data_IF_767566302489
#
_entry.id   IF_767566302489
#
_cell.length_a   1.000
_cell.length_b   1.000
_cell.length_c   1.000
_cell.angle_alpha   90.00
_cell.angle_beta   90.00
_cell.angle_gamma   90.00
#
_symmetry.space_group_name_H-M   'P 1'
#
loop_
_entity.id
_entity.type
_entity.pdbx_description
1 polymer ?
#
# COMPACT_ATOMS: atom_id res chain seq x y z
N UNK A 1 -2.44 13.99 14.02
CA UNK A 1 -0.97 13.30 13.85
C UNK A 1 -0.43 12.57 13.63
N UNK A 2 0.86 12.44 12.71
CA UNK A 2 1.68 11.56 12.21
C UNK A 2 1.47 10.49 12.98
N UNK A 3 1.56 8.99 12.44
CA UNK A 3 2.08 7.91 13.21
C UNK A 3 3.10 7.18 13.09
N UNK A 4 3.90 8.40 12.42
CA UNK A 4 5.65 7.87 12.00
C UNK A 4 6.56 8.83 13.50
N UNK A 5 7.52 7.44 14.16
CA UNK A 5 8.16 7.63 14.97
C UNK A 5 9.07 9.19 14.73
N UNK A 6 9.56 8.86 13.94
CA UNK A 6 10.85 10.31 13.22
C UNK A 6 9.92 11.64 12.93
N UNK A 7 8.87 11.94 12.81
CA UNK A 7 8.03 12.74 12.76
C UNK A 7 7.72 13.66 13.86
N UNK A 8 7.59 12.43 15.18
CA UNK A 8 6.93 12.42 16.62
C UNK A 8 8.24 12.97 16.61
N UNK A 9 9.40 12.64 17.07
CA UNK A 9 10.94 13.22 17.65
C UNK A 9 10.74 14.27 17.22
N UNK A 10 10.82 14.92 15.81
CA UNK A 10 11.13 15.84 15.40
C UNK A 10 10.18 17.14 15.65
N UNK A 11 8.95 16.90 15.89
CA UNK A 11 8.17 17.62 16.20
C UNK A 11 7.82 17.74 18.28
N UNK A 12 8.46 16.58 18.72
CA UNK A 12 9.17 17.19 20.37
C UNK A 12 9.96 17.97 20.67
N UNK A 13 11.54 18.25 19.57
CA UNK A 13 11.84 19.25 19.86
C UNK A 13 11.97 20.25 19.17
N UNK A 14 13.41 21.30 18.73
CA UNK A 14 13.16 22.33 17.86
C UNK A 14 12.50 22.19 16.83
N UNK A 15 12.75 21.10 15.79
CA UNK A 15 12.21 21.47 14.51
C UNK A 15 10.54 22.27 14.22
N UNK A 16 10.84 22.95 13.22
CA UNK A 16 9.60 23.48 12.68
C UNK A 16 9.21 22.85 11.80
N UNK A 17 8.14 22.75 12.00
CA UNK A 17 7.19 21.72 11.15
C UNK A 17 6.49 22.86 9.94
N UNK A 18 6.89 22.89 8.71
CA UNK A 18 6.30 23.78 7.42
C UNK A 18 4.98 23.25 6.82
N UNK A 19 5.20 22.16 6.37
CA UNK A 19 4.18 21.63 5.56
C UNK A 19 3.94 19.93 6.33
N UNK A 20 2.61 19.68 5.85
CA UNK A 20 2.83 18.09 6.34
C UNK A 20 1.65 17.73 5.27
N UNK A 21 1.65 16.64 4.43
CA UNK A 21 0.45 15.27 3.93
C UNK A 21 0.36 14.14 3.81
N UNK A 22 -0.57 13.59 4.00
CA UNK A 22 -0.84 12.41 4.19
C UNK A 22 -1.44 11.80 2.56
N UNK A 23 -0.55 11.38 1.79
CA UNK A 23 -1.28 10.50 0.63
C UNK A 23 -2.00 9.29 1.41
N UNK A 24 -3.30 9.34 0.26
CA UNK A 24 -4.31 8.33 0.37
C UNK A 24 -3.56 6.66 0.72
N UNK A 25 -2.63 6.30 -0.04
CA UNK A 25 -1.50 5.42 0.17
C UNK A 25 -1.27 5.27 1.48
N UNK A 26 -1.11 6.23 2.48
CA UNK A 26 -0.82 6.36 3.75
C UNK A 26 0.80 6.81 3.74
N UNK A 27 1.62 6.83 2.98
CA UNK A 27 3.45 7.28 2.67
C UNK A 27 2.48 8.83 3.04
N UNK A 28 3.50 9.65 3.82
CA UNK A 28 3.40 10.92 4.33
C UNK A 28 4.35 11.72 3.91
N UNK A 29 4.22 12.89 3.61
CA UNK A 29 5.00 13.96 2.96
C UNK A 29 5.61 14.99 4.52
N UNK A 30 6.70 15.34 5.22
CA UNK A 30 6.76 16.59 5.79
C UNK A 30 7.92 17.96 5.58
N UNK A 31 7.56 19.18 5.44
CA UNK A 31 8.35 19.81 5.16
C UNK A 31 9.10 20.74 6.67
N UNK A 32 10.26 20.52 7.27
CA UNK A 32 11.12 21.09 8.12
C UNK A 32 12.24 22.01 8.03
N UNK A 33 12.09 22.81 8.76
CA UNK A 33 13.41 23.28 9.53
C UNK A 33 13.95 23.32 11.18
N UNK A 34 15.03 23.32 11.24
CA UNK A 34 15.43 23.02 12.57
C UNK A 34 17.23 23.97 12.44
N UNK A 35 17.26 24.37 13.94
CA UNK A 35 18.49 25.02 14.11
C UNK A 35 18.92 24.83 15.87
N UNK A 36 20.42 24.67 15.80
CA UNK A 36 20.94 24.44 17.08
C UNK A 36 20.59 23.30 17.87
N UNK A 37 20.26 22.59 17.59
CA UNK A 37 19.69 20.93 17.79
C UNK A 37 20.00 19.83 18.15
N UNK A 38 20.06 19.06 19.00
CA UNK A 38 20.32 17.49 19.09
C UNK A 38 19.34 16.53 18.76
N UNK A 39 19.34 15.69 18.10
CA UNK A 39 18.53 15.13 17.61
C UNK A 39 19.08 13.71 17.89
N UNK A 40 18.29 12.75 18.59
CA UNK A 40 18.68 11.19 18.51
C UNK A 40 16.84 10.40 18.23
N UNK A 41 17.26 9.89 17.20
CA UNK A 41 16.35 8.97 16.27
C UNK A 41 16.61 7.55 17.07
N UNK A 42 15.51 6.96 17.72
CA UNK A 42 15.75 5.75 18.16
C UNK A 42 15.13 4.92 17.22
N UNK A 43 15.27 3.65 17.25
CA UNK A 43 14.42 2.57 16.03
C UNK A 43 13.40 2.86 15.95
N UNK A 44 12.95 3.48 14.71
CA UNK A 44 11.47 3.71 14.26
C UNK A 44 11.18 2.40 13.55
N UNK A 45 9.66 1.78 13.07
CA UNK A 45 9.06 0.77 12.61
C UNK A 45 8.64 1.32 11.01
N UNK A 46 9.90 2.18 10.56
CA UNK A 46 9.71 3.14 8.63
C UNK A 46 10.84 3.32 8.80
N UNK A 47 11.01 3.67 7.14
CA UNK A 47 11.86 4.41 6.47
C UNK A 47 11.81 5.58 6.43
N UNK A 48 12.79 6.36 6.76
CA UNK A 48 13.07 8.24 5.82
C UNK A 48 13.94 8.01 4.95
N UNK A 49 13.16 8.74 3.76
CA UNK A 49 14.35 9.39 2.47
C UNK A 49 13.68 11.28 3.13
N UNK A 50 15.16 11.58 3.61
CA UNK A 50 14.99 13.21 3.76
C UNK A 50 16.28 13.78 2.74
N UNK A 51 15.53 14.91 2.03
CA UNK A 51 16.31 15.88 1.17
C UNK A 51 16.84 17.13 1.84
N UNK A 52 17.78 17.78 1.63
CA UNK A 52 18.19 18.98 2.00
C UNK A 52 17.76 19.85 1.44
N UNK A 53 16.74 20.87 1.49
CA UNK A 53 15.91 22.01 0.73
C UNK A 53 17.09 23.16 0.59
N UNK A 54 17.44 23.79 1.76
CA UNK A 54 18.30 24.83 2.08
C UNK A 54 18.92 24.47 3.20
N UNK A 55 20.10 25.45 3.37
CA UNK A 55 21.62 25.19 4.65
C UNK A 55 21.75 23.88 4.93
N UNK A 56 22.18 23.38 6.03
CA UNK A 56 22.62 22.28 6.70
C UNK A 56 23.82 22.08 6.12
N UNK A 57 24.90 23.00 6.08
CA UNK A 57 26.21 22.60 5.88
C UNK A 57 26.64 22.35 7.25
N UNK A 58 26.33 22.54 8.12
CA UNK A 58 26.80 22.41 9.63
C UNK A 58 25.87 21.42 10.42
N UNK A 59 25.39 20.51 9.67
CA UNK A 59 24.52 19.01 9.90
C UNK A 59 25.70 17.64 10.26
N UNK A 60 25.62 17.41 11.21
CA UNK A 60 26.42 16.21 11.70
C UNK A 60 25.72 15.02 12.08
N UNK A 61 26.20 13.89 11.12
CA UNK A 61 25.77 12.57 11.73
C UNK A 61 27.23 12.16 13.13
N UNK A 62 25.98 11.68 14.18
CA UNK A 62 27.60 10.79 14.79
C UNK A 62 27.87 9.23 14.29
N UNK A 63 29.15 8.75 14.20
CA UNK A 63 29.65 7.71 13.93
C UNK A 63 30.22 6.95 14.86
N UNK A 64 31.06 5.88 14.60
CA UNK A 64 31.61 5.01 15.35
C UNK A 64 33.45 5.95 15.03
N UNK A 65 33.70 6.64 16.29
CA UNK A 65 34.90 7.65 16.11
C UNK A 65 34.62 9.17 16.13
N UNK A 66 33.67 9.78 16.17
CA UNK A 66 33.30 10.87 15.92
C UNK A 66 31.77 11.61 15.16
N UNK A 67 31.95 13.01 14.73
CA UNK A 67 30.96 13.33 14.07
C UNK A 67 31.26 13.23 12.77
N UNK A 68 30.41 13.10 12.02
CA UNK A 68 30.50 13.22 10.60
C UNK A 68 29.62 14.60 9.92
N UNK A 69 30.46 15.63 8.88
CA UNK A 69 29.88 16.10 8.77
C UNK A 69 29.76 16.25 6.74
N UNK A 70 28.50 16.42 5.81
CA UNK A 70 28.76 16.13 4.42
C UNK A 70 27.05 16.65 3.76
N UNK A 71 26.65 17.47 4.81
CA UNK A 71 25.07 17.96 4.61
C UNK A 71 25.52 19.49 3.99
N UNK A 72 24.41 20.20 2.97
CA UNK A 72 24.34 20.79 2.24
C UNK A 72 23.13 20.63 1.45
N UNK A 73 22.38 21.68 0.14
CA UNK A 73 21.46 21.94 -0.56
C UNK A 73 21.38 20.33 -1.47
N UNK A 74 20.40 19.72 -1.69
CA UNK A 74 20.42 18.92 -2.88
C UNK A 74 21.12 17.48 -2.08
N UNK A 75 22.07 17.39 -0.81
CA UNK A 75 22.23 16.67 -0.39
C UNK A 75 21.12 15.94 0.41
N UNK A 76 20.97 14.30 0.41
CA UNK A 76 20.11 13.50 0.61
C UNK A 76 20.46 12.09 1.80
N UNK A 77 19.35 11.75 2.61
CA UNK A 77 19.97 10.80 3.63
C UNK A 77 18.85 9.69 3.92
N UNK A 78 18.94 8.08 3.58
CA UNK A 78 18.25 7.32 4.11
C UNK A 78 18.01 6.67 5.11
N UNK A 79 17.38 7.05 6.22
CA UNK A 79 17.64 5.89 7.32
C UNK A 79 16.64 4.94 7.36
N UNK A 80 16.86 4.14 7.02
CA UNK A 80 16.04 2.43 7.00
C UNK A 80 14.64 2.15 8.27
N UNK A 81 14.32 1.97 8.55
CA UNK A 81 13.19 1.17 9.93
C UNK A 81 14.24 0.67 10.63
N UNK A 82 14.15 0.65 11.58
CA UNK A 82 15.15 0.29 12.85
C UNK A 82 16.64 1.14 13.18
N UNK A 83 16.64 1.80 11.95
CA UNK A 83 18.05 2.41 12.12
C UNK A 83 18.13 3.65 13.25
N UNK A 84 19.55 3.73 13.95
CA UNK A 84 19.44 4.66 14.93
C UNK A 84 20.14 5.72 14.79
N UNK A 85 19.64 7.05 14.68
CA UNK A 85 21.12 7.74 14.54
C UNK A 85 20.77 9.42 15.52
N UNK A 86 22.51 9.45 15.49
CA UNK A 86 22.19 10.60 15.97
C UNK A 86 22.67 11.73 15.52
N UNK A 87 22.23 13.08 15.27
CA UNK A 87 22.31 14.47 14.34
C UNK A 87 22.52 15.51 15.12
N UNK A 88 23.55 16.45 14.85
CA UNK A 88 23.96 17.61 15.93
C UNK A 88 23.66 19.25 14.37
N UNK A 89 22.50 19.18 14.70
CA UNK A 89 21.87 20.53 13.70
C UNK A 89 22.71 21.94 14.02
N UNK A 90 23.79 22.57 13.98
CA UNK A 90 24.82 23.26 14.78
C UNK A 90 24.42 24.88 14.21
N UNK A 91 23.56 24.80 12.95
CA UNK A 91 23.35 26.55 11.98
C UNK A 91 21.70 25.95 11.05
N UNK A 92 21.31 26.86 10.63
CA UNK A 92 19.90 26.65 9.66
C UNK A 92 19.71 25.60 8.92
N UNK A 93 19.45 24.82 9.00
CA UNK A 93 18.98 23.52 7.87
C UNK A 93 17.29 23.22 7.56
N UNK A 94 17.11 23.17 6.63
CA UNK A 94 15.60 22.76 5.86
C UNK A 94 15.63 22.24 5.12
N UNK A 95 15.06 20.87 5.43
CA UNK A 95 14.46 19.78 4.75
C UNK A 95 13.21 19.01 4.68
N UNK A 96 12.71 18.11 3.72
CA UNK A 96 11.83 17.71 3.46
C UNK A 96 11.84 16.04 3.39
N UNK A 97 11.10 15.51 4.49
CA UNK A 97 11.35 13.74 4.83
C UNK A 97 10.34 13.54 4.20
N UNK A 98 10.04 11.94 3.33
CA UNK A 98 9.16 11.11 2.42
C UNK A 98 8.98 10.06 3.75
N UNK A 99 8.40 9.63 4.64
CA UNK A 99 7.96 8.66 5.45
C UNK A 99 7.04 7.17 4.91
N UNK A 100 7.79 6.38 4.84
CA UNK A 100 7.19 4.86 4.27
C UNK A 100 7.12 3.92 4.84
N UNK A 101 6.89 3.01 5.24
CA UNK A 101 7.01 1.56 5.62
C UNK A 101 7.25 0.33 4.39
N UNK A 102 7.53 -1.08 5.29
CA UNK A 102 8.23 -1.88 4.38
C UNK A 102 6.81 -2.15 3.86
N UNK A 103 5.49 -2.44 4.18
CA UNK A 103 4.34 -2.40 3.59
C UNK A 103 4.30 -1.88 2.33
N UNK A 104 4.55 -0.36 2.28
CA UNK A 104 4.66 0.49 0.64
C UNK A 104 5.53 0.05 0.15
N UNK A 105 6.85 -0.32 0.86
CA UNK A 105 7.44 -1.14 -0.33
C UNK A 105 7.01 -1.95 -1.06
N UNK A 106 6.69 -3.03 -0.34
CA UNK A 106 6.39 -4.43 -0.39
C UNK A 106 5.29 -4.06 -1.32
N UNK A 107 4.49 -3.50 -1.23
CA UNK A 107 3.52 -3.24 -1.99
C UNK A 107 3.52 -3.15 -3.82
N UNK A 108 4.75 -2.03 -3.78
CA UNK A 108 5.06 -1.60 -5.03
C UNK A 108 6.19 -2.59 -6.23
N UNK A 109 6.71 -3.21 -4.93
CA UNK A 109 7.86 -4.82 -5.25
C UNK A 109 6.59 -6.08 -6.02
N UNK A 110 5.49 -5.50 -5.02
CA UNK A 110 4.66 -7.22 -5.68
C UNK A 110 3.91 -6.30 -6.89
N UNK A 111 3.86 -4.86 -7.43
CA UNK A 111 3.29 -4.86 -8.19
C UNK A 111 3.87 -4.41 -9.43
N UNK A 112 4.96 -4.47 -8.89
CA UNK A 112 6.36 -4.03 -10.34
C UNK A 112 7.14 -5.20 -10.66
N UNK A 113 6.88 -6.39 -10.19
CA UNK A 113 7.28 -7.72 -10.17
C UNK A 113 6.68 -8.65 -10.03
N UNK A 114 5.21 -8.66 -10.39
CA UNK A 114 4.46 -9.82 -10.02
C UNK A 114 4.88 -10.84 -8.96
N UNK A 115 5.29 -10.18 -7.77
CA UNK A 115 6.71 -11.81 -6.85
C UNK A 115 6.55 -10.67 -5.17
N UNK A 116 6.30 -11.73 -4.28
CA UNK A 116 6.22 -10.74 -2.98
C UNK A 116 7.36 -11.05 -2.38
N UNK A 117 8.84 -10.53 -1.98
CA UNK A 117 10.12 -10.35 -1.82
C UNK A 117 9.93 -11.27 0.08
N UNK A 118 10.86 -11.94 0.33
CA UNK A 118 11.03 -12.73 1.33
C UNK A 118 11.56 -11.53 2.42
N UNK A 119 12.50 -10.66 2.31
CA UNK A 119 13.15 -9.16 2.26
C UNK A 119 12.65 -7.93 1.88
N UNK A 120 12.95 -7.04 2.41
CA UNK A 120 13.65 -5.98 1.82
C UNK A 120 14.53 -5.02 2.84
N UNK A 121 15.59 -4.71 2.62
CA UNK A 121 16.38 -4.74 3.00
C UNK A 121 17.01 -2.96 2.60
N UNK A 122 16.42 -2.11 3.10
CA UNK A 122 17.17 -0.47 2.54
C UNK A 122 17.91 -0.04 3.21
N UNK A 123 19.28 0.09 2.33
CA UNK A 123 20.58 0.54 2.86
C UNK A 123 20.48 2.09 3.24
N UNK A 124 21.26 2.04 4.26
CA UNK A 124 21.25 3.58 5.50
C UNK A 124 22.32 4.30 4.48
N UNK A 125 22.24 5.63 4.21
CA UNK A 125 22.85 6.43 3.32
C UNK A 125 22.35 7.78 4.35
N UNK A 126 23.67 8.55 4.08
CA UNK A 126 24.05 9.82 4.62
C UNK A 126 24.81 10.96 3.88
N UNK A 127 24.23 11.68 3.78
CA UNK A 127 24.95 12.68 2.88
C UNK A 127 24.78 12.71 1.57
N UNK A 128 24.18 11.58 1.01
CA UNK A 128 24.32 10.63 -0.46
C UNK A 128 24.40 11.99 -1.23
N UNK A 129 24.66 12.00 -2.63
CA UNK A 129 23.92 12.82 -3.44
C UNK A 129 23.37 11.84 -5.17
N UNK A 130 22.36 12.28 -5.24
CA UNK A 130 21.22 11.64 -6.14
C UNK A 130 20.75 12.41 -6.92
N UNK A 131 20.94 12.76 -8.55
CA UNK A 131 20.03 14.18 -9.28
C UNK A 131 18.63 13.12 -9.05
N UNK A 132 18.77 11.80 -9.56
CA UNK A 132 16.74 11.79 -9.69
C UNK A 132 16.20 12.14 -8.81
N UNK A 133 16.68 11.67 -7.35
CA UNK A 133 16.41 12.16 -5.91
C UNK A 133 15.83 13.65 -6.33
N UNK A 134 16.93 14.42 -5.85
CA UNK A 134 17.15 15.83 -6.19
C UNK A 134 16.12 16.36 -7.35
N UNK A 135 15.81 15.87 -8.50
CA UNK A 135 14.82 16.89 -9.43
C UNK A 135 13.58 16.08 -8.88
N UNK A 136 13.43 14.59 -8.56
CA UNK A 136 12.05 14.45 -8.12
C UNK A 136 11.03 15.58 -6.51
N UNK A 137 11.70 15.73 -5.80
CA UNK A 137 11.62 16.65 -4.63
C UNK A 137 11.66 18.22 -5.23
N UNK A 138 13.13 18.82 -6.07
CA UNK A 138 12.23 20.06 -6.49
C UNK A 138 11.34 20.10 -7.51
N UNK A 139 11.29 19.61 -8.21
CA UNK A 139 10.42 19.58 -9.59
C UNK A 139 9.10 19.26 -9.16
N UNK A 140 8.67 18.48 -8.27
CA UNK A 140 7.55 17.67 -7.83
C UNK A 140 6.75 18.28 -6.53
N UNK A 141 7.79 18.19 -5.83
CA UNK A 141 6.87 18.49 -4.25
C UNK A 141 7.24 19.75 -3.70
N UNK A 142 8.49 20.16 -4.02
CA UNK A 142 8.66 21.79 -3.85
C UNK A 142 8.12 23.00 -4.42
N UNK A 143 7.91 22.65 -5.42
CA UNK A 143 7.55 23.97 -6.16
C UNK A 143 5.91 23.91 -6.19
N UNK A 144 5.13 22.98 -5.46
CA UNK A 144 3.66 22.91 -5.48
C UNK A 144 3.23 23.00 -4.11
N UNK A 145 1.94 23.60 -4.26
CA UNK A 145 1.06 23.78 -2.72
C UNK A 145 0.29 22.25 -2.79
N UNK A 146 0.83 21.94 -1.00
CA UNK A 146 0.32 20.37 -1.09
C UNK A 146 -0.91 20.77 -0.67
N UNK A 147 -1.83 21.65 -0.35
CA UNK A 147 -2.73 21.71 0.42
C UNK A 147 -3.79 21.92 -0.81
N UNK A 148 -3.63 21.94 -2.18
CA UNK A 148 -4.67 22.10 -3.44
C UNK A 148 -4.58 20.75 -4.11
N UNK A 149 -5.84 20.38 -3.91
CA UNK A 149 -6.55 19.46 -4.91
C UNK A 149 -5.93 19.09 -5.85
N UNK A 150 -5.32 20.13 -6.72
CA UNK A 150 -4.89 19.71 -8.04
C UNK A 150 -4.04 18.74 -8.16
N UNK A 151 -3.15 19.43 -7.19
CA UNK A 151 -1.21 18.79 -6.93
C UNK A 151 -1.47 17.50 -6.27
N UNK A 152 -2.18 17.04 -5.83
CA UNK A 152 -2.30 15.78 -5.11
C UNK A 152 -2.08 14.53 -5.72
N UNK A 153 -2.41 14.51 -7.23
CA UNK A 153 -1.81 13.48 -7.76
C UNK A 153 -0.41 13.46 -8.51
N UNK A 154 0.22 14.77 -8.75
CA UNK A 154 1.54 14.58 -9.42
C UNK A 154 2.28 14.63 -7.52
N UNK A 155 1.77 14.86 -6.29
CA UNK A 155 2.23 14.29 -5.32
C UNK A 155 2.61 13.25 -5.38
N UNK A 156 1.43 12.40 -4.83
CA UNK A 156 1.32 11.05 -5.32
C UNK A 156 2.48 10.26 -6.00
N UNK A 157 2.29 10.90 -7.14
CA UNK A 157 3.18 10.08 -8.63
C UNK A 157 4.49 10.32 -7.99
N UNK A 158 5.21 11.34 -7.91
CA UNK A 158 6.39 11.71 -7.35
C UNK A 158 6.70 10.80 -6.39
N UNK A 159 6.47 10.88 -5.44
CA UNK A 159 6.32 9.90 -4.19
C UNK A 159 6.60 8.59 -4.41
N UNK A 160 5.55 8.38 -5.59
CA UNK A 160 5.68 6.94 -6.07
C UNK A 160 6.91 6.48 -6.71
N UNK A 161 7.00 7.60 -7.67
CA UNK A 161 8.76 7.58 -7.69
C UNK A 161 9.96 7.56 -7.38
N UNK A 162 9.89 8.21 -6.42
CA UNK A 162 10.69 8.15 -5.58
C UNK A 162 10.95 6.99 -4.76
N UNK A 163 10.02 6.17 -3.68
CA UNK A 163 9.59 4.75 -3.39
C UNK A 163 10.19 3.76 -4.50
N UNK A 164 10.13 3.65 -6.16
CA UNK A 164 10.69 3.21 -7.05
C UNK A 164 12.01 3.01 -7.42
N UNK A 165 12.53 4.68 -7.06
CA UNK A 165 13.83 4.45 -7.10
C UNK A 165 15.07 4.32 -5.98
N UNK A 166 14.05 4.18 -4.61
CA UNK A 166 15.28 3.66 -3.63
C UNK A 166 14.71 2.19 -3.95
N UNK A 167 13.87 1.52 -4.12
CA UNK A 167 13.68 0.18 -4.06
C UNK A 167 14.76 -0.74 -5.82
N UNK A 168 15.05 0.18 -6.38
CA UNK A 168 16.15 0.04 -7.56
C UNK A 168 17.11 0.29 -7.15
N UNK A 169 17.86 1.73 -6.73
CA UNK A 169 19.25 1.77 -6.29
C UNK A 169 19.50 1.74 -4.75
N UNK A 170 19.08 1.53 -3.95
CA UNK A 170 19.02 1.72 -2.56
C UNK A 170 18.69 0.50 -1.46
N UNK A 171 18.07 -0.61 -2.01
CA UNK A 171 17.37 -1.82 -1.38
C UNK A 171 18.18 -3.21 -2.06
N UNK A 172 18.07 -3.84 -0.92
CA UNK A 172 18.44 -5.15 -1.70
C UNK A 172 17.46 -5.95 -1.54
N UNK A 173 16.56 -7.22 -2.25
CA UNK A 173 15.42 -7.80 -2.17
C UNK A 173 15.69 -9.03 -2.13
N UNK A 174 15.38 -9.85 -1.31
CA UNK A 174 15.58 -11.29 -0.83
C UNK A 174 14.62 -11.57 -1.32
N UNK A 175 14.55 -12.50 -2.39
CA UNK A 175 13.22 -13.03 -2.68
C UNK A 175 12.96 -14.71 -2.52
N UNK A 176 11.38 -14.53 -1.89
CA UNK A 176 11.33 -16.22 -1.60
C UNK A 176 11.96 -17.06 -2.97
N UNK A 177 12.35 -18.10 -2.44
CA UNK A 177 12.57 -19.05 -3.07
C UNK A 177 11.40 -19.62 -3.28
N UNK A 178 11.16 -20.00 -4.59
CA UNK A 178 9.67 -20.32 -5.43
C UNK A 178 9.36 -21.28 -4.64
N UNK A 179 8.40 -21.22 -3.67
CA UNK A 179 7.72 -22.66 -2.83
C UNK A 179 6.96 -23.26 -4.23
N UNK A 180 7.52 -24.16 -4.34
CA UNK A 180 6.87 -25.08 -5.68
C UNK A 180 5.66 -24.68 -6.42
N UNK A 181 5.96 -24.46 -7.65
CA UNK A 181 5.07 -23.79 -8.48
C UNK A 181 3.61 -24.57 -8.15
N UNK A 182 2.25 -24.05 -7.35
CA UNK A 182 1.74 -24.21 -7.09
C UNK A 182 0.61 -22.85 -6.11
N UNK A 183 -0.65 -23.03 -6.18
CA UNK A 183 -1.04 -21.94 -5.87
C UNK A 183 -1.54 -21.74 -4.20
N UNK A 184 -2.29 -21.17 -3.31
CA UNK A 184 -2.67 -21.57 -2.29
C UNK A 184 -3.21 -22.71 -1.90
N UNK A 185 -1.86 -23.01 -1.01
CA UNK A 185 -2.20 -24.36 0.12
C UNK A 185 -3.55 -25.00 0.34
N UNK A 186 -4.02 -25.94 -0.16
CA UNK A 186 -4.88 -26.90 -0.58
C UNK A 186 -6.22 -26.38 0.86
N UNK A 187 -5.73 -26.32 1.92
CA UNK A 187 -5.95 -26.26 3.48
C UNK A 187 -6.72 -24.57 3.51
N UNK A 188 -5.87 -23.29 2.53
CA UNK A 188 -6.14 -22.39 3.21
C UNK A 188 -6.89 -21.79 1.78
N UNK A 189 -7.22 -22.25 0.88
CA UNK A 189 -7.57 -22.17 -0.28
C UNK A 189 -9.55 -22.92 0.13
N UNK A 190 -9.19 -23.32 0.63
CA UNK A 190 -10.50 -24.34 0.97
C UNK A 190 -11.10 -23.12 2.24
N UNK A 191 -10.41 -22.97 3.34
CA UNK A 191 -10.73 -21.82 4.66
C UNK A 191 -11.16 -20.81 3.83
N UNK A 192 -10.41 -20.16 2.39
CA UNK A 192 -11.19 -18.87 1.90
C UNK A 192 -12.19 -19.34 1.16
N UNK A 193 -12.88 -20.00 0.60
CA UNK A 193 -13.48 -20.63 -0.14
C UNK A 193 -14.96 -20.44 0.85
N UNK A 194 -14.59 -21.62 2.17
CA UNK A 194 -15.73 -21.60 2.96
C UNK A 194 -15.78 -20.01 3.92
N UNK A 195 -15.26 -19.41 3.65
CA UNK A 195 -15.51 -17.94 4.21
C UNK A 195 -16.53 -17.12 3.24
N UNK A 196 -15.80 -17.27 2.09
CA UNK A 196 -16.63 -17.04 0.72
C UNK A 196 -18.31 -17.45 0.74
N UNK A 197 -18.54 -18.62 1.00
CA UNK A 197 -19.52 -19.23 1.40
C UNK A 197 -20.68 -19.13 2.38
N UNK A 198 -19.92 -18.53 3.53
CA UNK A 198 -20.46 -18.15 4.63
C UNK A 198 -20.95 -16.47 4.97
N UNK A 199 -20.06 -15.61 3.98
CA UNK A 199 -20.67 -15.03 4.11
C UNK A 199 -20.89 -13.74 2.66
N UNK A 200 -21.66 -14.83 1.84
CA UNK A 200 -22.17 -14.34 0.50
C UNK A 200 -23.01 -13.21 0.63
N UNK A 201 -23.73 -12.85 1.60
CA UNK A 201 -24.77 -11.95 1.87
C UNK A 201 -24.30 -10.78 1.71
N UNK A 202 -22.81 -10.45 2.84
CA UNK A 202 -22.31 -9.59 2.95
C UNK A 202 -21.33 -8.74 1.63
N UNK A 203 -21.21 -7.86 1.89
CA UNK A 203 -19.64 -7.10 0.92
C UNK A 203 -18.34 -7.88 1.13
N UNK A 204 -18.21 -8.59 -0.03
CA UNK A 204 -16.69 -9.05 0.47
C UNK A 204 -15.63 -8.65 0.08
N UNK A 205 -14.92 -7.94 0.72
CA UNK A 205 -13.49 -7.08 0.25
C UNK A 205 -12.27 -8.11 -0.37
N UNK A 206 -11.75 -7.42 -1.30
CA UNK A 206 -10.74 -8.36 -1.73
C UNK A 206 -9.71 -8.27 -0.54
N UNK A 207 -9.24 -7.56 0.20
CA UNK A 207 -7.98 -7.43 1.78
C UNK A 207 -8.56 -8.68 2.71
N UNK A 208 -9.89 -8.39 2.63
CA UNK A 208 -10.42 -9.47 3.76
C UNK A 208 -10.39 -10.94 3.34
N UNK A 209 -10.59 -10.94 2.05
CA UNK A 209 -10.38 -12.70 1.56
C UNK A 209 -9.12 -12.57 1.54
N UNK A 210 -7.61 -11.80 1.20
CA UNK A 210 -6.22 -11.80 1.13
C UNK A 210 -5.98 -11.72 2.50
N UNK A 211 -6.20 -11.52 3.39
CA UNK A 211 -6.20 -11.86 5.06
C UNK A 211 -6.24 -12.82 5.54
N UNK A 212 -7.32 -13.81 4.92
CA UNK A 212 -7.77 -15.20 5.43
C UNK A 212 -6.65 -15.93 4.94
N UNK A 213 -5.89 -15.51 3.78
CA UNK A 213 -5.21 -16.43 3.40
C UNK A 213 -3.31 -15.96 4.22
N UNK A 214 -3.32 -15.11 4.25
CA UNK A 214 -2.34 -14.22 4.99
C UNK A 214 -0.71 -13.94 3.77
N UNK A 215 -2.39 -12.86 2.55
CA UNK A 215 -1.24 -12.45 1.88
C UNK A 215 -2.26 -10.96 1.21
N UNK A 216 -1.10 -10.29 0.63
CA UNK A 216 -1.64 -9.21 -0.05
C UNK A 216 -2.77 -9.70 -1.35
N UNK A 217 -2.82 -8.41 -1.27
CA UNK A 217 -4.23 -8.23 -1.86
C UNK A 217 -4.13 -8.90 -3.52
N UNK A 218 -2.95 -8.47 -3.69
CA UNK A 218 -2.24 -8.78 -5.46
C UNK A 218 -2.10 -10.74 -5.51
N UNK A 219 -1.20 -10.78 -4.92
CA UNK A 219 -0.58 -12.03 -4.58
C UNK A 219 -1.68 -13.07 -4.24
N UNK A 220 -2.77 -12.79 -3.57
CA UNK A 220 -3.84 -13.46 -3.14
C UNK A 220 -4.62 -13.68 -4.28
N UNK A 221 -4.88 -12.44 -5.10
CA UNK A 221 -5.93 -12.95 -6.35
C UNK A 221 -5.05 -13.35 -7.64
N UNK A 222 -3.79 -13.55 -7.64
CA UNK A 222 -2.97 -14.25 -8.68
C UNK A 222 -3.24 -15.72 -8.26
N UNK A 223 -2.84 -15.74 -7.56
CA UNK A 223 -2.95 -17.59 -6.59
C UNK A 223 -4.14 -18.20 -6.49
N UNK A 224 -5.27 -17.39 -5.89
CA UNK A 224 -6.84 -17.83 -5.90
C UNK A 224 -6.92 -17.70 -7.29
N UNK A 225 -7.14 -17.23 -8.92
CA UNK A 225 -6.91 -17.40 -9.89
C UNK A 225 -6.31 -18.62 -10.60
N UNK A 226 -5.19 -18.60 -10.33
CA UNK A 226 -4.68 -19.94 -10.28
C UNK A 226 -5.31 -21.16 -10.37
N UNK A 227 -5.51 -21.52 -8.83
CA UNK A 227 -6.07 -22.68 -8.28
C UNK A 227 -8.06 -22.78 -8.74
N UNK A 228 -8.59 -21.61 -9.02
CA UNK A 228 -9.87 -21.62 -9.30
C UNK A 228 -9.96 -21.07 -10.48
N UNK A 229 -9.14 -20.39 -11.47
CA UNK A 229 -9.62 -20.45 -12.58
C UNK A 229 -10.09 -19.16 -12.58
N UNK A 230 -10.49 -18.58 -11.74
CA UNK A 230 -11.45 -16.72 -11.93
C UNK A 230 -10.65 -16.38 -10.93
N UNK A 231 -11.17 -15.02 -10.85
CA UNK A 231 -10.67 -13.94 -9.83
C UNK A 231 -11.52 -14.11 -9.32
N UNK A 232 -11.12 -13.18 -7.83
CA UNK A 232 -11.99 -13.51 -6.63
C UNK A 232 -13.44 -12.84 -6.66
N UNK A 233 -13.63 -11.94 -7.54
CA UNK A 233 -14.64 -11.14 -7.77
C UNK A 233 -15.71 -11.83 -8.09
N UNK A 234 -14.81 -12.75 -9.47
CA UNK A 234 -15.70 -13.51 -10.07
C UNK A 234 -16.53 -14.81 -9.36
N UNK A 235 -15.61 -15.39 -8.93
CA UNK A 235 -15.88 -16.19 -7.88
C UNK A 235 -17.39 -16.26 -6.84
N UNK A 236 -16.97 -15.13 -6.24
CA UNK A 236 -18.03 -14.57 -5.34
C UNK A 236 -19.41 -14.45 -6.05
N UNK A 237 -19.37 -13.95 -7.45
CA UNK A 237 -20.22 -13.78 -7.98
C UNK A 237 -21.00 -14.64 -8.67
N UNK A 238 -20.23 -15.47 -8.99
CA UNK A 238 -20.31 -17.06 -9.68
C UNK A 238 -20.92 -17.47 -8.43
N UNK A 239 -21.01 -17.84 -7.17
CA UNK A 239 -21.30 -18.39 -5.78
C UNK A 239 -22.83 -17.88 -5.52
N UNK A 240 -22.82 -16.46 -5.75
CA UNK A 240 -24.18 -15.63 -5.17
C UNK A 240 -24.84 -15.84 -6.55
N UNK A 241 -24.53 -16.41 -7.90
CA UNK A 241 -25.77 -16.62 -8.82
C UNK A 241 -26.48 -18.12 -8.19
N UNK A 242 -25.26 -18.71 -8.31
CA UNK A 242 -25.81 -20.28 -7.94
C UNK A 242 -26.29 -20.54 -6.61
N UNK A 243 -26.16 -19.66 -5.61
CA UNK A 243 -27.34 -19.76 -4.41
C UNK A 243 -28.60 -19.22 -5.18
N UNK A 244 -28.47 -18.56 -5.59
CA UNK A 244 -29.88 -17.73 -6.03
C UNK A 244 -30.47 -18.44 -7.04
N UNK A 245 -29.95 -19.66 -8.13
CA UNK A 245 -30.17 -20.89 -8.15
C UNK A 245 -31.05 -21.40 -7.72
N UNK A 246 -30.42 -22.04 -6.57
CA UNK A 246 -30.94 -22.93 -5.91
C UNK A 246 -32.31 -22.55 -5.07
N UNK A 247 -32.49 -20.97 -4.58
CA UNK A 247 -33.62 -20.73 -4.01
C UNK A 247 -34.53 -20.39 -4.97
N UNK A 248 -34.63 -20.04 -6.04
CA UNK A 248 -35.12 -19.74 -7.47
C UNK A 248 -36.23 -20.95 -7.50
N UNK A 249 -35.35 -22.60 -7.48
CA UNK A 249 -35.79 -23.50 -7.79
C UNK A 249 -36.35 -24.33 -6.49
N UNK A 250 -35.82 -24.14 -5.57
CA UNK A 250 -36.32 -24.90 -4.11
C UNK A 250 -37.06 -24.07 -2.98
N UNK A 251 -37.36 -22.75 -3.14
CA UNK A 251 -37.85 -21.73 -1.96
C UNK A 251 -38.63 -21.02 -2.49
N UNK A 252 -39.55 -20.27 -1.61
CA UNK A 252 -41.05 -19.20 -1.83
C UNK A 252 -40.86 -18.23 -1.79
N UNK A 253 -39.59 -17.69 -1.37
CA UNK A 253 -39.13 -16.03 -1.46
C UNK A 253 -39.57 -15.67 -2.73
N UNK A 254 -40.02 -14.32 -2.97
CA UNK A 254 -39.89 -12.83 -3.82
C UNK A 254 -38.48 -13.08 -4.56
N UNK A 255 -38.61 -13.09 -5.79
CA UNK A 255 -37.02 -12.67 -5.95
C UNK A 255 -36.58 -11.60 -5.72
N UNK A 256 -36.97 -10.32 -5.78
CA UNK A 256 -36.11 -9.24 -4.41
C UNK A 256 -35.64 -9.54 -3.63
N UNK A 257 -35.85 -10.54 -2.93
CA UNK A 257 -35.61 -11.14 -1.43
C UNK A 257 -34.58 -11.88 -1.78
N UNK A 258 -34.47 -12.94 -2.85
CA UNK A 258 -33.21 -13.73 -2.73
C UNK A 258 -32.19 -12.89 -3.33
N UNK A 259 -32.71 -12.10 -3.98
CA UNK A 259 -31.27 -10.94 -4.71
C UNK A 259 -30.43 -10.64 -3.52
N UNK A 260 -31.38 -9.84 -2.49
CA UNK A 260 -30.64 -9.32 -1.19
C UNK A 260 -30.19 -10.48 -0.41
N UNK A 261 -30.67 -11.01 -0.29
CA UNK A 261 -30.15 -12.67 0.51
C UNK A 261 -29.10 -13.43 0.25
N UNK A 262 -28.58 -13.19 -1.29
CA UNK A 262 -27.78 -13.30 -1.74
C UNK A 262 -26.51 -12.77 -2.12
N UNK A 263 -26.73 -10.90 -1.64
CA UNK A 263 -25.44 -10.23 -1.56
C UNK A 263 -25.89 -9.18 -2.80
N UNK A 264 -26.46 -9.11 -3.32
CA UNK A 264 -26.74 -7.84 -4.60
C UNK A 264 -27.54 -6.92 -4.02
N UNK A 265 -27.05 -5.67 -4.34
CA UNK A 265 -27.80 -4.23 -4.10
C UNK A 265 -28.68 -3.98 -4.42
N UNK A 266 -29.50 -4.69 -5.90
CA UNK A 266 -30.51 -4.21 -6.14
C UNK A 266 -30.91 -5.41 -7.17
N UNK A 267 -32.56 -5.56 -6.99
CA UNK A 267 -32.95 -7.01 -8.37
C UNK A 267 -32.88 -6.50 -9.61
N UNK A 268 -32.61 -5.58 -10.25
CA UNK A 268 -31.81 -5.25 -11.33
C UNK A 268 -30.63 -5.22 -11.74
N UNK A 269 -29.47 -5.04 -10.32
CA UNK A 269 -28.55 -5.56 -11.29
C UNK A 269 -28.23 -7.04 -10.66
N UNK A 270 -28.97 -7.68 -9.95
CA UNK A 270 -29.41 -9.26 -10.13
C UNK A 270 -29.42 -10.02 -11.25
N UNK A 271 -30.76 -9.83 -11.39
CA UNK A 271 -31.76 -9.88 -12.53
C UNK A 271 -30.69 -9.66 -14.38
N UNK A 272 -29.74 -9.01 -14.17
CA UNK A 272 -28.96 -8.70 -15.28
C UNK A 272 -27.98 -9.79 -15.10
N UNK A 273 -27.31 -9.97 -14.13
CA UNK A 273 -26.00 -10.78 -14.18
C UNK A 273 -26.47 -12.23 -13.95
N UNK A 274 -27.65 -12.38 -13.64
CA UNK A 274 -28.70 -14.10 -13.58
C UNK A 274 -28.48 -14.39 -15.04
N UNK A 275 -29.21 -13.54 -15.92
CA UNK A 275 -29.59 -13.88 -17.17
C UNK A 275 -28.37 -13.88 -18.22
N UNK A 276 -27.43 -12.71 -18.04
CA UNK A 276 -26.25 -13.14 -18.79
C UNK A 276 -25.44 -14.50 -17.90
N UNK A 277 -25.64 -15.14 -17.27
CA UNK A 277 -24.78 -15.74 -16.53
C UNK A 277 -25.80 -17.65 -17.10
N UNK A 278 -27.14 -17.22 -17.07
CA UNK A 278 -27.87 -19.05 -17.12
C UNK A 278 -28.53 -18.63 -18.54
N UNK A 279 -28.64 -17.45 -19.11
CA UNK A 279 -29.51 -17.17 -20.40
C UNK A 279 -30.88 -17.41 -20.51
N UNK A 280 -31.36 -17.15 -19.14
CA UNK A 280 -32.68 -17.05 -18.62
C UNK A 280 -33.01 -16.00 -17.85
N UNK A 281 -34.00 -15.60 -17.66
CA UNK A 281 -34.71 -14.44 -15.97
C UNK A 281 -34.51 -15.52 -15.18
N UNK A 282 -34.38 -14.66 -13.54
CA UNK A 282 -34.62 -15.33 -12.46
C UNK A 282 -36.09 -15.73 -13.01
N UNK A 283 -36.96 -14.95 -12.78
CA UNK A 283 -38.58 -15.80 -13.21
C UNK A 283 -39.09 -16.54 -13.98
N UNK A 284 -38.03 -16.99 -15.18
CA UNK A 284 -38.14 -18.00 -16.17
C UNK A 284 -37.80 -19.12 -15.74
N UNK A 285 -36.72 -19.04 -14.15
CA UNK A 285 -35.95 -20.44 -13.71
C UNK A 285 -37.20 -21.01 -12.77
N UNK A 286 -37.38 -19.78 -11.88
CA UNK A 286 -38.34 -20.35 -11.07
C UNK A 286 -39.71 -21.29 -11.80
N UNK A 287 -40.21 -20.58 -13.10
CA UNK A 287 -41.71 -21.32 -13.44
C UNK A 287 -40.62 -22.41 -14.33
N UNK A 288 -39.74 -22.94 -14.01
CA UNK A 288 -39.17 -24.34 -14.87
C UNK A 288 -39.34 -24.09 -16.49
N UNK A 289 -39.17 -22.92 -16.89
CA UNK A 289 -39.05 -23.13 -18.81
C UNK A 289 -37.12 -22.74 -18.82
N UNK A 290 -36.88 -23.95 -19.43
CA UNK A 290 -35.45 -24.33 -19.71
C UNK A 290 -35.27 -23.52 -20.81
N UNK A 291 -34.41 -22.51 -21.08
CA UNK A 291 -34.05 -21.87 -22.53
C UNK A 291 -34.21 -22.99 -23.85
N UNK A 292 -34.93 -22.43 -24.92
CA UNK A 292 -34.96 -23.42 -26.14
C UNK A 292 -33.66 -23.72 -26.74
#
# INVERSE_FOLDING_TARGET
MSAYKAFATLHEHKAQLHHHLRLASGVELAAWSNCDDRITQESADHHTLSLYVADGYECYQKVPGGWRNGGGPDHFCIMPRQYESTWDVRSSLSFVHLYCTDGHLRQLVEQTWDRSPAAINVEARSFGEDAQITRLYRQFLLNVDWQERANQLTISSAAGMLMSHLLQHYTQLQWRLPSVRGGLAPAVLRRVCEFIHEYLEQPLLLGELAAQAGLSEFHFARMFKHDTGLAPHQYVMRARLQRAAHLLRHGVLPVTQIALACGFSSASHFSNRFKTYYGMTPQQMRQGNAPA
#
